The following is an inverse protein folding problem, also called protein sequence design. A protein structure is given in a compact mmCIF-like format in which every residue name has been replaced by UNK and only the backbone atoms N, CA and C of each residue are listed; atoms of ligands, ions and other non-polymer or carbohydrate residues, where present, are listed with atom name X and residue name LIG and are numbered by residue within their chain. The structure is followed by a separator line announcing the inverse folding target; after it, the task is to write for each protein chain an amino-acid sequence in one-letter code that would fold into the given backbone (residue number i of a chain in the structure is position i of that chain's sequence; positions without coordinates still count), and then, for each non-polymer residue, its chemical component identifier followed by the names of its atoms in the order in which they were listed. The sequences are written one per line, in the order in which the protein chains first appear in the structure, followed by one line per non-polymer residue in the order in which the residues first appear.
data_IF_708621275019
#
_entry.id   IF_708621275019
#
_cell.length_a   1.000
_cell.length_b   1.000
_cell.length_c   1.000
_cell.angle_alpha   90.00
_cell.angle_beta   90.00
_cell.angle_gamma   90.00
#
_symmetry.space_group_name_H-M   'P 1'
#
loop_
_entity.id
_entity.type
_entity.pdbx_description
1 polymer ?
#
# COMPACT_ATOMS: atom_id res chain seq x y z
N UNK A 1 -4.15 27.15 2.01
CA UNK A 1 -4.56 26.49 0.87
C UNK A 1 -5.65 26.28 -0.18
N UNK A 2 -4.81 25.98 -1.77
CA UNK A 2 -5.87 26.17 -2.69
C UNK A 2 -5.88 24.48 -3.13
N UNK A 3 -6.83 24.06 -4.08
CA UNK A 3 -7.30 23.19 -4.60
C UNK A 3 -7.23 23.54 -5.89
N UNK A 4 -6.23 22.20 -6.75
CA UNK A 4 -6.67 22.42 -7.94
C UNK A 4 -6.80 21.52 -8.77
N UNK A 5 -8.13 21.13 -9.23
CA UNK A 5 -8.70 20.27 -9.68
C UNK A 5 -8.62 20.14 -11.08
N UNK A 6 -8.24 18.46 -11.80
CA UNK A 6 -8.89 17.94 -12.88
C UNK A 6 -9.18 17.07 -13.41
N UNK A 7 -9.53 16.85 -14.56
CA UNK A 7 -10.34 15.55 -15.10
C UNK A 7 -9.46 14.46 -14.98
N UNK A 8 -8.29 14.41 -15.96
CA UNK A 8 -7.47 13.47 -15.64
C UNK A 8 -6.05 13.77 -16.19
N UNK A 9 -5.24 12.97 -14.87
CA UNK A 9 -3.32 13.33 -15.03
C UNK A 9 -2.84 12.11 -14.81
N UNK A 10 -1.64 11.98 -15.34
CA UNK A 10 -1.18 10.59 -15.40
C UNK A 10 -1.19 10.39 -14.50
N UNK A 11 -0.19 10.80 -13.16
CA UNK A 11 -0.74 11.22 -11.33
C UNK A 11 -0.32 12.53 -11.14
N UNK A 12 -1.14 12.81 -9.71
CA UNK A 12 -1.17 13.80 -9.00
C UNK A 12 0.10 14.27 -8.54
N UNK A 13 0.92 12.99 -8.28
CA UNK A 13 2.50 13.36 -7.71
C UNK A 13 3.39 13.68 -8.28
N UNK A 14 3.13 13.16 -9.98
CA UNK A 14 4.12 13.03 -10.54
C UNK A 14 3.84 15.39 -11.25
N UNK A 15 2.53 15.54 -11.26
CA UNK A 15 2.10 16.49 -11.71
C UNK A 15 2.56 17.89 -10.63
N UNK A 16 2.66 17.53 -9.44
CA UNK A 16 2.94 18.51 -8.47
C UNK A 16 4.27 18.74 -8.16
N UNK A 17 5.05 17.37 -8.43
CA UNK A 17 6.08 17.48 -8.39
C UNK A 17 7.16 18.64 -9.44
N UNK A 18 6.40 17.93 -10.70
CA UNK A 18 6.92 18.78 -12.10
C UNK A 18 6.90 20.23 -11.55
N UNK A 19 5.91 20.41 -11.72
CA UNK A 19 5.03 22.15 -11.08
C UNK A 19 5.46 22.56 -9.90
N UNK A 20 6.38 21.71 -9.09
CA UNK A 20 6.23 22.15 -7.64
C UNK A 20 6.63 24.13 -7.11
N UNK A 21 7.29 24.63 -8.29
CA UNK A 21 7.54 25.79 -7.47
C UNK A 21 6.31 26.99 -7.76
N UNK A 22 5.10 26.03 -8.28
CA UNK A 22 3.72 27.18 -8.74
C UNK A 22 2.97 26.87 -6.99
N UNK A 23 3.55 25.97 -6.51
CA UNK A 23 2.49 25.27 -5.33
C UNK A 23 3.00 26.10 -4.34
N UNK A 24 1.99 26.26 -3.24
CA UNK A 24 2.61 26.62 -1.47
C UNK A 24 2.37 25.43 -0.28
N UNK A 25 2.93 25.81 0.12
CA UNK A 25 2.88 24.51 1.06
C UNK A 25 1.23 24.15 1.61
N UNK A 26 0.98 23.23 1.67
CA UNK A 26 -0.56 22.80 1.83
C UNK A 26 -1.37 22.94 0.79
N UNK A 27 -0.98 23.58 -0.86
CA UNK A 27 -1.98 23.30 -1.73
C UNK A 27 -1.56 21.77 -2.55
N UNK A 28 -2.96 21.70 -2.76
CA UNK A 28 -3.66 20.44 -3.43
C UNK A 28 -3.97 20.55 -4.57
N UNK A 29 -3.13 19.30 -5.87
CA UNK A 29 -3.56 19.17 -6.85
C UNK A 29 -4.07 17.48 -6.30
N UNK A 30 -5.52 17.54 -7.75
CA UNK A 30 -6.67 16.49 -7.16
C UNK A 30 -7.07 16.27 -8.62
N UNK A 31 -7.09 15.03 -9.13
CA UNK A 31 -7.88 14.57 -10.30
C UNK A 31 -8.72 13.93 -9.54
N UNK A 32 -10.03 13.56 -10.87
CA UNK A 32 -10.95 12.69 -11.12
C UNK A 32 -10.60 11.20 -11.59
N UNK A 33 -9.46 11.50 -12.21
CA UNK A 33 -9.29 10.19 -12.81
C UNK A 33 -7.33 9.85 -13.25
N UNK A 34 -6.34 9.10 -12.65
CA UNK A 34 -5.32 9.04 -12.85
C UNK A 34 -4.72 7.39 -14.16
N UNK A 35 -4.25 8.29 -15.27
CA UNK A 35 -3.59 7.08 -15.86
C UNK A 35 -2.26 6.49 -15.71
N UNK A 36 -2.02 6.56 -14.75
CA UNK A 36 -0.69 6.21 -14.29
C UNK A 36 -0.64 6.00 -13.10
N UNK A 37 -1.53 5.94 -11.94
CA UNK A 37 -1.44 6.10 -10.36
C UNK A 37 -0.53 4.71 -10.07
N UNK A 38 0.47 5.67 -9.09
CA UNK A 38 1.62 5.39 -8.44
C UNK A 38 0.89 4.86 -6.86
N UNK A 39 1.95 3.71 -6.34
CA UNK A 39 1.93 3.04 -4.81
C UNK A 39 2.89 2.68 -4.64
N UNK A 40 3.74 2.52 -3.34
CA UNK A 40 4.89 2.36 -3.24
C UNK A 40 5.87 1.44 -4.03
N UNK A 41 7.24 1.01 -4.42
CA UNK A 41 7.56 0.48 -4.68
C UNK A 41 7.33 0.16 -6.20
N UNK A 42 6.31 0.81 -6.95
CA UNK A 42 6.08 0.67 -8.37
C UNK A 42 4.77 -0.04 -8.15
N UNK A 43 4.13 -0.38 -7.26
CA UNK A 43 2.97 -0.50 -7.43
C UNK A 43 1.62 -0.01 -8.09
N UNK A 44 0.76 -0.26 -8.99
CA UNK A 44 0.22 0.17 -9.60
C UNK A 44 -1.05 0.92 -8.60
N UNK A 45 -2.00 2.35 -8.59
CA UNK A 45 -2.52 2.58 -7.95
C UNK A 45 -3.86 2.40 -8.93
N UNK A 46 -5.02 1.65 -8.69
CA UNK A 46 -6.00 1.42 -9.98
C UNK A 46 -7.13 2.45 -9.69
N UNK A 47 -7.43 3.15 -10.76
CA UNK A 47 -7.61 4.88 -10.08
C UNK A 47 -9.14 4.75 -11.35
N UNK A 48 -10.58 4.67 -10.29
CA UNK A 48 -11.85 4.31 -10.84
C UNK A 48 -12.55 5.81 -10.43
N UNK A 49 -13.55 5.77 -11.12
CA UNK A 49 -14.31 7.16 -10.66
C UNK A 49 -14.76 7.18 -9.53
N UNK A 50 -15.13 8.49 -8.72
CA UNK A 50 -15.67 8.34 -7.17
C UNK A 50 -14.77 8.48 -6.61
N UNK A 51 -13.63 7.64 -6.66
CA UNK A 51 -12.01 8.30 -5.53
C UNK A 51 -11.89 9.41 -5.21
N UNK A 52 -10.67 9.79 -4.21
CA UNK A 52 -10.09 10.73 -3.77
C UNK A 52 -8.87 10.64 -4.61
N UNK A 53 -7.95 11.24 -5.75
CA UNK A 53 -7.09 11.26 -5.85
C UNK A 53 -6.65 12.79 -5.71
N UNK A 54 -5.50 12.84 -4.42
CA UNK A 54 -4.73 14.13 -4.59
C UNK A 54 -3.04 13.83 -4.30
N UNK A 55 -2.56 15.00 -4.04
CA UNK A 55 -1.40 15.17 -3.66
C UNK A 55 -1.53 16.58 -2.91
N UNK A 56 -0.52 16.57 -2.24
CA UNK A 56 -0.55 18.15 -1.28
C UNK A 56 1.10 18.21 -0.75
N UNK A 57 1.36 19.58 -1.01
CA UNK A 57 3.13 19.87 -0.46
C UNK A 57 3.42 20.31 0.81
N UNK A 58 4.17 19.81 1.15
CA UNK A 58 4.77 19.88 2.70
C UNK A 58 6.21 19.91 2.53
N UNK A 59 6.91 21.54 2.89
CA UNK A 59 7.73 22.16 2.78
C UNK A 59 8.65 21.49 3.83
N UNK A 60 9.96 21.46 3.63
CA UNK A 60 11.29 21.03 4.41
C UNK A 60 11.26 22.12 5.57
N UNK A 61 11.22 22.41 6.70
CA UNK A 61 11.86 23.67 7.76
C UNK A 61 13.19 23.38 7.68
N UNK A 62 13.80 24.72 7.52
CA UNK A 62 15.19 24.70 7.30
C UNK A 62 15.89 24.11 8.71
N UNK A 63 15.34 24.46 10.08
CA UNK A 63 15.80 23.72 11.23
C UNK A 63 16.12 22.37 11.70
N UNK A 64 15.16 21.51 10.57
CA UNK A 64 14.31 20.34 10.89
C UNK A 64 15.40 19.48 9.99
N UNK A 65 15.43 17.88 10.91
CA UNK A 65 16.66 17.02 10.21
C UNK A 65 15.60 16.09 8.87
N UNK A 66 16.15 15.33 7.71
CA UNK A 66 15.61 14.68 7.27
C UNK A 66 15.07 13.45 7.85
N UNK A 67 15.51 12.59 8.99
CA UNK A 67 14.86 11.76 9.40
C UNK A 67 14.02 11.88 10.11
N UNK A 68 13.68 13.24 10.57
CA UNK A 68 12.06 13.83 10.92
C UNK A 68 11.04 13.23 9.73
N UNK A 69 11.38 13.58 8.67
CA UNK A 69 10.45 13.50 7.88
C UNK A 69 10.18 12.14 7.41
N UNK A 70 10.70 10.91 7.23
CA UNK A 70 10.47 9.67 7.08
C UNK A 70 9.54 9.46 7.61
N UNK A 71 9.04 10.50 8.86
CA UNK A 71 7.54 9.94 9.46
C UNK A 71 6.12 10.58 9.02
N UNK A 72 6.27 11.29 7.76
CA UNK A 72 5.47 11.90 6.80
C UNK A 72 3.95 10.51 6.52
N UNK A 73 4.68 9.52 6.09
CA UNK A 73 3.56 8.47 5.80
C UNK A 73 2.77 8.04 7.26
N UNK A 74 3.13 8.11 8.40
CA UNK A 74 2.52 7.85 9.69
C UNK A 74 1.64 9.21 9.98
N UNK A 75 1.75 10.42 9.99
CA UNK A 75 1.37 11.47 9.91
C UNK A 75 0.04 11.73 9.33
N UNK A 76 0.80 11.26 7.85
CA UNK A 76 -0.44 11.32 6.70
C UNK A 76 -1.60 10.39 7.28
N UNK A 77 -1.16 9.26 7.57
CA UNK A 77 -1.93 8.21 7.81
C UNK A 77 -3.26 8.51 9.02
N UNK A 78 -2.31 8.98 10.09
CA UNK A 78 -3.45 9.57 11.03
C UNK A 78 -4.35 10.59 10.98
N UNK A 79 -4.11 11.51 9.94
CA UNK A 79 -4.36 12.80 9.50
C UNK A 79 -5.79 12.43 8.77
N UNK A 80 -5.62 10.96 8.09
CA UNK A 80 -7.02 10.30 7.33
C UNK A 80 -7.59 9.73 8.25
N UNK A 81 -7.30 9.23 9.47
CA UNK A 81 -8.00 8.40 9.99
C UNK A 81 -8.76 9.70 11.23
N UNK A 82 -8.26 10.66 11.30
CA UNK A 82 -8.61 11.78 12.14
C UNK A 82 -10.06 12.34 11.70
N UNK A 83 -9.99 12.97 10.26
CA UNK A 83 -10.66 13.40 9.15
C UNK A 83 -12.07 12.28 8.91
N UNK A 84 -12.10 11.00 8.84
CA UNK A 84 -12.85 10.06 8.96
C UNK A 84 -13.36 9.77 10.06
N UNK A 85 -12.87 9.88 11.19
CA UNK A 85 -13.67 9.91 12.46
C UNK A 85 -14.52 11.29 13.11
N UNK A 86 -13.99 12.15 12.53
CA UNK A 86 -14.67 13.64 12.79
C UNK A 86 -16.40 13.67 11.81
N UNK A 87 -16.31 12.38 10.73
CA UNK A 87 -17.43 12.14 9.74
C UNK A 87 -18.06 11.30 10.31
N UNK A 88 -17.79 10.13 10.69
CA UNK A 88 -18.28 8.97 11.13
C UNK A 88 -17.53 8.23 12.27
N UNK A 89 -18.04 7.62 12.79
CA UNK A 89 -17.35 7.34 14.34
C UNK A 89 -17.03 5.31 14.16
N UNK A 90 -16.22 4.88 13.42
CA UNK A 90 -16.24 3.66 13.27
C UNK A 90 -14.68 3.34 13.45
N UNK A 91 -14.30 1.89 13.06
CA UNK A 91 -13.06 0.96 13.71
C UNK A 91 -12.26 1.50 12.37
N UNK A 92 -11.43 2.53 12.04
CA UNK A 92 -10.25 2.53 11.49
C UNK A 92 -9.36 2.22 12.04
N UNK A 93 -8.27 1.58 10.96
CA UNK A 93 -6.68 0.93 11.46
C UNK A 93 -5.59 1.50 10.43
N UNK A 94 -4.67 1.75 11.20
CA UNK A 94 -3.75 2.01 10.37
C UNK A 94 -2.82 0.73 10.26
N UNK A 95 -1.91 0.50 8.66
CA UNK A 95 -1.92 -0.63 8.49
C UNK A 95 -0.22 0.03 8.03
N UNK A 96 0.81 -0.56 8.82
CA UNK A 96 1.99 0.18 8.07
C UNK A 96 2.45 -0.72 6.86
N UNK A 97 3.14 0.26 6.30
CA UNK A 97 4.19 1.55 6.32
C UNK A 97 2.52 2.99 6.03
N UNK A 98 2.14 2.90 5.43
CA UNK A 98 0.72 3.49 5.02
C UNK A 98 -0.22 3.15 3.93
N UNK A 99 -1.01 2.42 4.79
CA UNK A 99 -2.41 2.17 4.40
C UNK A 99 -3.24 2.13 5.34
N UNK A 100 -4.79 2.68 4.89
CA UNK A 100 -5.52 2.71 6.19
C UNK A 100 -6.94 1.59 5.59
N UNK A 101 -7.45 0.78 6.48
CA UNK A 101 -8.27 -0.23 6.40
C UNK A 101 -9.32 0.24 7.44
N UNK A 102 -10.32 -0.40 6.69
CA UNK A 102 -11.71 -0.54 7.21
C UNK A 102 -12.14 -1.67 7.49
N UNK A 103 -12.78 -2.09 8.55
CA UNK A 103 -13.49 -3.88 8.12
C UNK A 103 -12.56 -4.69 7.51
N UNK A 104 -11.03 -5.00 8.04
CA UNK A 104 -9.70 -5.51 7.39
C UNK A 104 -10.04 -5.22 6.09
N UNK A 105 -10.70 -4.60 5.24
CA UNK A 105 -10.05 -4.53 3.67
C UNK A 105 -9.35 -2.55 3.55
N UNK A 106 -8.58 -2.74 2.44
CA UNK A 106 -7.87 -1.53 2.12
C UNK A 106 -8.54 0.11 2.16
N UNK A 107 -8.70 0.95 2.25
CA UNK A 107 -9.74 2.17 2.16
C UNK A 107 -8.66 3.17 1.30
N UNK A 108 -7.48 3.34 2.05
CA UNK A 108 -6.54 4.33 1.46
C UNK A 108 -5.30 3.78 1.85
N UNK A 109 -4.37 4.24 0.40
CA UNK A 109 -3.12 4.41 0.34
C UNK A 109 -2.42 5.56 0.33
N UNK A 110 -1.36 5.65 0.97
CA UNK A 110 -0.07 6.93 1.25
C UNK A 110 0.91 6.62 0.64
N UNK A 111 1.45 7.91 -0.60
CA UNK A 111 3.10 7.74 -1.16
C UNK A 111 3.24 9.14 -0.83
N UNK A 112 4.55 8.95 -0.18
CA UNK A 112 5.57 10.46 0.02
C UNK A 112 6.88 10.05 -0.98
N UNK A 113 6.47 11.10 -1.53
CA UNK A 113 8.00 11.43 -2.40
C UNK A 113 8.43 12.83 -1.84
N UNK A 114 9.54 12.60 -2.32
CA UNK A 114 10.15 13.88 -1.94
C UNK A 114 11.29 14.42 -3.43
N UNK A 115 11.75 15.51 -3.61
CA UNK A 115 12.40 16.25 -4.21
C UNK A 115 12.83 17.55 -4.19
N UNK A 116 14.42 17.85 -3.54
CA UNK A 116 14.93 18.35 -3.11
C UNK A 116 14.53 19.01 -1.68
N UNK A 117 13.68 19.45 -1.19
CA UNK A 117 13.53 20.29 0.09
C UNK A 117 11.82 19.89 0.22
N UNK A 118 11.33 19.51 -1.20
CA UNK A 118 9.53 19.29 -1.08
C UNK A 118 9.02 18.16 -0.79
N UNK A 119 8.35 17.61 -0.09
CA UNK A 119 7.46 16.19 0.43
C UNK A 119 6.45 16.70 -0.72
N UNK A 120 5.91 15.27 -1.37
CA UNK A 120 4.63 15.42 -1.98
C UNK A 120 3.62 14.03 -1.53
N UNK A 121 2.79 14.30 -1.15
CA UNK A 121 2.31 13.16 -0.19
C UNK A 121 0.83 12.78 -0.75
N UNK A 122 0.97 12.32 -1.61
CA UNK A 122 0.10 11.22 -2.67
C UNK A 122 -0.79 10.76 -1.22
N UNK A 123 -2.45 10.89 -1.75
CA UNK A 123 -3.22 9.58 -1.09
C UNK A 123 -4.26 9.53 -2.11
N UNK A 124 -4.18 8.21 -2.52
CA UNK A 124 -5.91 7.56 -3.08
C UNK A 124 -6.64 6.70 -2.11
N UNK A 125 -8.05 7.16 -2.06
CA UNK A 125 -8.72 6.45 -1.43
C UNK A 125 -9.95 6.24 -2.00
N UNK A 126 -10.31 5.17 -1.77
CA UNK A 126 -11.52 4.13 -2.30
C UNK A 126 -12.99 5.20 -1.43
N UNK A 127 -13.72 6.21 -1.94
CA UNK A 127 -14.52 6.82 -1.47
C UNK A 127 -15.69 6.53 -2.15
N UNK A 128 -16.42 7.13 -3.16
CA UNK A 128 -17.73 6.87 -4.07
C UNK A 128 -17.75 5.61 -4.83
N UNK A 129 -16.34 5.53 -4.75
CA UNK A 129 -15.93 4.12 -6.45
C UNK A 129 -16.67 3.03 -6.14
N UNK A 130 -16.92 2.18 -7.20
CA UNK A 130 -17.34 1.34 -7.30
C UNK A 130 -15.84 0.11 -6.99
N UNK A 131 -15.31 -0.63 -5.81
CA UNK A 131 -14.62 -1.36 -5.86
C UNK A 131 -15.01 -2.53 -6.96
N UNK A 132 -13.53 -3.13 -7.99
CA UNK A 132 -13.63 -3.70 -8.75
C UNK A 132 -13.97 -4.93 -8.01
N UNK A 133 -14.13 -5.85 -8.26
CA UNK A 133 -14.73 -7.24 -8.31
C UNK A 133 -13.30 -8.16 -7.77
N UNK A 134 -12.69 -8.03 -8.81
CA UNK A 134 -10.68 -8.35 -8.60
C UNK A 134 -10.45 -8.38 -7.28
N UNK A 135 -10.72 -7.38 -6.99
CA UNK A 135 -10.25 -6.70 -5.45
C UNK A 135 -11.21 -6.86 -4.18
N UNK A 136 -12.42 -6.72 -4.62
CA UNK A 136 -13.53 -6.33 -3.52
C UNK A 136 -13.23 -6.78 -2.00
N UNK A 137 -12.54 -7.99 -2.14
CA UNK A 137 -12.42 -8.71 -0.66
C UNK A 137 -10.80 -8.10 0.07
N UNK A 138 -10.37 -7.05 -1.12
CA UNK A 138 -9.25 -6.61 -0.39
C UNK A 138 -9.35 -5.22 -0.37
N UNK A 139 -10.16 -4.72 -0.58
CA UNK A 139 -10.37 -3.29 -0.89
C UNK A 139 -11.93 -3.16 -0.36
N UNK A 140 -12.11 -1.51 0.04
CA UNK A 140 -13.95 -1.29 0.20
C UNK A 140 -13.52 0.59 0.01
N UNK A 141 -14.40 0.85 -0.34
CA UNK A 141 -14.87 2.16 -0.35
C UNK A 141 -16.01 2.75 0.93
N UNK A 142 -15.54 4.11 1.46
CA UNK A 142 -16.37 4.82 2.40
C UNK A 142 -18.10 4.70 2.02
N UNK A 143 -18.59 4.74 0.47
CA UNK A 143 -19.56 4.76 0.13
C UNK A 143 -20.59 3.23 0.42
N UNK A 144 -19.56 2.48 0.16
CA UNK A 144 -19.84 0.80 0.64
C UNK A 144 -20.25 1.01 2.21
N UNK A 145 -19.66 1.35 2.68
CA UNK A 145 -19.88 1.47 4.42
C UNK A 145 -21.01 2.15 5.14
N UNK A 146 -21.00 3.76 4.27
CA UNK A 146 -21.29 5.30 4.87
C UNK A 146 -22.77 4.74 4.46
N UNK A 147 -22.94 4.27 3.31
CA UNK A 147 -24.22 4.02 2.62
C UNK A 147 -24.92 5.66 2.05
N UNK A 148 -24.19 6.44 1.52
CA UNK A 148 -24.37 7.39 0.91
C UNK A 148 -23.10 8.26 0.59
N UNK A 149 -23.09 9.44 -0.06
CA UNK A 149 -22.21 9.85 -1.10
C UNK A 149 -21.57 10.75 -0.19
N UNK A 150 -19.91 10.98 0.01
CA UNK A 150 -19.43 11.60 0.41
C UNK A 150 -18.59 12.95 -0.33
N UNK A 151 -18.80 14.31 -0.02
CA UNK A 151 -18.03 15.38 -0.69
C UNK A 151 -16.88 15.10 -0.70
N UNK A 152 -16.00 14.86 -2.13
CA UNK A 152 -14.61 14.51 -1.96
C UNK A 152 -14.10 15.70 -1.62
N UNK A 153 -13.86 17.17 -2.18
CA UNK A 153 -13.67 18.03 -1.75
C UNK A 153 -13.40 18.35 -0.35
N UNK A 154 -14.42 18.32 0.14
CA UNK A 154 -14.16 18.58 1.33
C UNK A 154 -13.40 17.59 2.83
N UNK A 155 -13.88 16.24 2.15
CA UNK A 155 -12.95 15.24 3.03
C UNK A 155 -11.09 15.36 2.52
N UNK A 156 -10.92 16.25 1.38
CA UNK A 156 -9.84 16.08 0.77
C UNK A 156 -9.15 17.72 1.96
N UNK A 157 -9.98 18.60 2.67
CA UNK A 157 -9.67 19.52 2.77
C UNK A 157 -9.71 19.44 4.57
N UNK A 158 -10.04 18.77 4.82
CA UNK A 158 -10.19 17.79 6.13
C UNK A 158 -9.26 17.25 6.35
N UNK A 159 -8.53 16.21 5.86
CA UNK A 159 -7.53 15.11 5.91
C UNK A 159 -5.70 16.16 6.03
N UNK A 160 -5.98 17.56 4.97
CA UNK A 160 -5.00 18.19 4.32
C UNK A 160 -4.84 18.99 5.92
N UNK A 161 -6.20 19.50 6.63
CA UNK A 161 -5.99 20.55 7.84
C UNK A 161 -5.97 19.53 9.45
N UNK A 162 -5.82 18.41 8.92
CA UNK A 162 -5.57 17.65 9.98
C UNK A 162 -3.90 17.10 9.91
N UNK A 163 -3.21 17.06 8.76
CA UNK A 163 -2.28 17.30 8.34
C UNK A 163 -1.46 18.12 9.27
N UNK A 164 -1.72 19.84 8.70
CA UNK A 164 -0.50 20.55 9.02
C UNK A 164 -1.08 20.59 10.57
N UNK A 165 -1.87 20.40 11.03
CA UNK A 165 -1.98 20.31 12.80
C UNK A 165 -1.08 18.63 13.34
N UNK A 166 -1.42 17.93 12.94
CA UNK A 166 -0.12 17.08 12.98
C UNK A 166 0.71 17.33 12.85
N UNK A 167 1.68 17.96 12.01
CA UNK A 167 2.63 18.52 11.54
C UNK A 167 3.52 19.31 12.62
N UNK A 168 2.30 20.39 13.26
CA UNK A 168 2.52 20.95 14.26
C UNK A 168 3.00 20.84 15.31
N UNK A 169 1.84 19.68 15.67
CA UNK A 169 2.09 19.14 17.33
C UNK A 169 3.25 18.08 17.40
N UNK A 170 3.93 17.63 15.94
CA UNK A 170 4.84 16.49 16.00
C UNK A 170 6.21 17.25 16.19
N UNK A 171 6.47 18.63 15.23
CA UNK A 171 7.53 19.65 15.62
C UNK A 171 7.73 20.48 16.88
N UNK A 172 6.37 20.39 17.47
CA UNK A 172 6.29 21.15 19.07
C UNK A 172 7.20 19.97 19.85
N UNK A 173 7.41 18.72 19.41
CA UNK A 173 7.82 17.09 20.38
C UNK A 173 7.03 16.61 20.76
N UNK A 174 5.39 16.53 20.46
CA UNK A 174 4.43 15.71 21.40
C UNK A 174 4.48 14.17 19.81
N UNK A 175 5.58 14.12 19.83
CA UNK A 175 5.98 12.96 18.52
C UNK A 175 5.22 10.97 19.71
N UNK A 176 5.79 11.23 20.69
CA UNK A 176 5.07 10.09 21.70
C UNK A 176 3.48 9.72 21.90
N UNK A 177 3.14 11.21 22.19
CA UNK A 177 1.44 11.13 21.37
C UNK A 177 0.51 10.37 21.00
N UNK A 178 0.99 11.42 19.76
CA UNK A 178 0.51 10.72 18.45
C UNK A 178 1.47 9.44 18.54
N UNK A 179 2.70 8.67 18.41
CA UNK A 179 2.34 7.48 17.97
C UNK A 179 1.83 6.67 19.11
N UNK A 180 1.63 6.35 19.67
CA UNK A 180 0.54 6.21 21.13
C UNK A 180 -0.77 6.17 20.09
N UNK A 181 -1.38 7.13 20.00
CA UNK A 181 -2.27 7.01 18.91
C UNK A 181 -2.65 6.13 17.93
N UNK A 182 -1.38 6.50 16.92
CA UNK A 182 -1.13 5.13 15.51
C UNK A 182 -0.36 4.05 16.37
N UNK A 183 0.00 3.88 16.86
CA UNK A 183 -0.14 1.96 17.49
C UNK A 183 -1.46 1.45 18.40
N UNK A 184 -2.78 2.67 18.61
CA UNK A 184 -3.86 1.80 19.45
C UNK A 184 -4.72 1.26 17.74
N UNK A 185 -4.68 1.90 17.28
CA UNK A 185 -5.05 1.62 15.58
C UNK A 185 -4.06 0.48 14.78
N UNK A 186 -3.67 -0.20 15.07
CA UNK A 186 -2.27 -0.71 14.40
C UNK A 186 -3.07 -1.78 14.14
N UNK A 187 -3.38 -1.59 12.88
CA UNK A 187 -3.84 -3.43 11.96
C UNK A 187 -3.19 -4.35 12.60
N UNK A 188 -1.67 -4.18 12.24
CA UNK A 188 -0.94 -5.85 12.41
C UNK A 188 -0.95 -5.97 13.73
N UNK A 189 -0.84 -5.54 14.45
CA UNK A 189 -0.47 -5.54 16.35
C UNK A 189 -1.04 -6.87 16.45
N UNK A 190 0.05 -7.63 16.65
CA UNK A 190 -0.34 -9.36 17.65
C UNK A 190 -0.26 -10.07 16.29
N UNK A 191 -0.58 -9.93 15.14
CA UNK A 191 0.00 -10.92 13.49
C UNK A 191 1.16 -11.32 13.55
N UNK A 192 0.44 -12.62 12.62
CA UNK A 192 2.08 -13.19 12.34
C UNK A 192 2.14 -12.60 10.85
N UNK A 193 3.54 -12.37 10.52
CA UNK A 193 3.30 -11.46 9.33
C UNK A 193 4.77 -12.11 8.27
N UNK A 194 5.21 -12.18 7.38
CA UNK A 194 5.98 -11.85 7.07
C UNK A 194 6.52 -10.80 6.25
N UNK A 195 8.40 -9.82 6.42
CA UNK A 195 8.46 -8.69 5.86
C UNK A 195 9.52 -8.79 4.78
N UNK A 196 9.30 -8.21 3.90
CA UNK A 196 10.45 -8.25 2.40
C UNK A 196 11.06 -6.80 2.66
N UNK A 197 12.58 -6.66 3.15
CA UNK A 197 13.21 -5.55 2.65
C UNK A 197 14.26 -6.31 1.63
N UNK A 198 14.13 -5.56 0.72
CA UNK A 198 15.15 -6.55 -0.54
C UNK A 198 15.62 -7.82 -0.30
N UNK A 199 16.60 -8.22 -0.27
CA UNK A 199 16.68 -9.64 -0.78
C UNK A 199 16.33 -10.25 1.08
N UNK A 200 16.14 -9.43 2.41
CA UNK A 200 15.77 -9.84 3.66
C UNK A 200 14.63 -10.52 3.57
N UNK A 201 13.94 -11.33 4.41
CA UNK A 201 12.65 -11.62 4.57
C UNK A 201 12.84 -12.36 6.04
N UNK A 202 11.91 -11.66 7.28
CA UNK A 202 11.76 -12.14 8.15
C UNK A 202 10.29 -12.47 8.65
N UNK A 203 9.88 -13.61 9.38
CA UNK A 203 8.73 -13.81 9.49
C UNK A 203 8.85 -13.45 11.58
N UNK A 204 7.44 -12.70 11.74
CA UNK A 204 7.66 -12.74 13.22
C UNK A 204 5.86 -12.10 13.49
N UNK A 205 5.51 -11.95 14.83
CA UNK A 205 4.48 -11.26 15.64
C UNK A 205 4.99 -9.78 15.46
N UNK A 206 4.11 -9.06 15.04
CA UNK A 206 4.24 -7.96 14.98
C UNK A 206 3.66 -7.13 16.91
N UNK A 207 4.79 -5.74 17.21
CA UNK A 207 4.35 -6.15 18.47
C UNK A 207 3.66 -4.37 18.65
N UNK A 208 4.51 -3.09 17.96
CA UNK A 208 4.28 -2.36 17.91
C UNK A 208 4.86 -0.98 16.53
N UNK A 209 4.55 -0.11 16.28
CA UNK A 209 5.43 0.87 15.51
C UNK A 209 6.66 1.41 17.09
N UNK A 210 7.53 1.71 16.76
CA UNK A 210 8.90 1.79 18.02
C UNK A 210 8.60 3.40 17.37
N UNK A 211 9.71 4.23 17.88
CA UNK A 211 9.56 5.83 18.11
C UNK A 211 10.52 6.29 17.42
N UNK A 212 10.80 5.09 16.28
CA UNK A 212 11.51 5.94 15.26
C UNK A 212 10.44 5.73 14.00
N UNK A 213 9.68 5.08 13.89
CA UNK A 213 8.28 4.79 13.16
C UNK A 213 8.87 3.59 12.54
N UNK A 214 9.36 2.90 13.19
CA UNK A 214 9.88 1.38 12.58
C UNK A 214 8.93 0.22 12.78
N UNK A 215 8.72 -0.84 12.32
CA UNK A 215 7.91 -1.60 12.54
C UNK A 215 8.82 -3.02 13.31
N UNK A 216 8.05 -3.21 14.70
CA UNK A 216 8.84 -3.93 15.91
C UNK A 216 8.28 -5.31 15.61
N UNK A 217 9.11 -6.68 14.66
CA UNK A 217 8.61 -7.90 15.10
C UNK A 217 9.37 -8.57 16.19
N UNK A 218 8.74 -9.72 16.52
CA UNK A 218 9.37 -10.63 17.70
C UNK A 218 9.28 -11.91 16.35
N UNK A 219 10.61 -12.27 15.95
CA UNK A 219 11.13 -12.94 15.34
C UNK A 219 11.63 -14.06 15.97
N UNK A 220 12.12 -15.16 15.83
CA UNK A 220 13.09 -16.69 16.16
C UNK A 220 14.21 -16.04 16.78
N UNK A 221 14.82 -14.88 16.12
CA UNK A 221 16.28 -14.16 16.76
C UNK A 221 15.64 -13.14 17.49
N UNK A 222 14.54 -12.92 17.98
CA UNK A 222 14.55 -11.97 18.72
C UNK A 222 13.59 -10.69 18.58
N UNK A 223 13.59 -9.43 18.86
CA UNK A 223 12.85 -8.39 18.87
C UNK A 223 13.75 -7.42 18.11
N UNK A 224 13.19 -7.09 16.71
CA UNK A 224 14.04 -6.40 15.53
C UNK A 224 12.97 -5.15 14.90
N UNK A 225 13.74 -4.31 14.44
CA UNK A 225 12.99 -3.35 13.83
C UNK A 225 13.34 -3.02 12.54
N UNK A 226 12.15 -2.36 12.04
CA UNK A 226 12.61 -2.27 10.57
C UNK A 226 11.77 -0.93 9.88
N UNK A 227 12.41 -0.16 9.25
CA UNK A 227 12.03 1.26 8.93
C UNK A 227 11.49 1.01 7.16
N UNK A 228 12.18 -0.30 6.60
CA UNK A 228 11.71 -0.14 5.00
C UNK A 228 11.22 -1.54 4.71
N UNK A 229 10.16 -1.91 4.36
CA UNK A 229 9.44 -3.12 4.35
C UNK A 229 8.43 -3.33 3.36
N UNK A 230 8.09 -4.35 3.06
CA UNK A 230 6.39 -4.40 2.26
C UNK A 230 6.42 -5.79 3.43
N UNK A 231 5.37 -5.68 3.66
CA UNK A 231 4.10 -6.41 4.97
C UNK A 231 3.70 -7.18 4.09
N UNK A 232 4.05 -8.67 3.97
CA UNK A 232 3.64 -9.63 3.38
C UNK A 232 2.24 -10.93 4.13
N UNK A 233 2.39 -11.51 3.86
CA UNK A 233 1.74 -13.14 4.04
C UNK A 233 2.47 -13.98 3.44
N UNK A 234 2.51 -15.54 4.54
CA UNK A 234 2.95 -16.39 4.12
C UNK A 234 3.13 -16.22 2.38
N UNK A 235 4.65 -17.25 2.23
CA UNK A 235 5.46 -17.32 1.10
C UNK A 235 4.47 -18.19 0.39
N UNK A 236 4.87 -18.58 -1.39
CA UNK A 236 3.73 -19.08 -1.83
C UNK A 236 4.62 -19.55 -3.01
N UNK A 237 4.96 -21.05 -2.79
CA UNK A 237 5.50 -21.28 -4.01
C UNK A 237 4.31 -21.58 -5.47
N UNK A 238 4.88 -20.76 -6.47
CA UNK A 238 4.11 -21.24 -8.04
C UNK A 238 5.06 -21.72 -9.27
N UNK A 239 4.09 -22.91 -9.61
CA UNK A 239 5.30 -23.50 -10.93
C UNK A 239 5.28 -22.99 -11.88
N UNK A 240 6.23 -22.55 -12.75
CA UNK A 240 5.74 -21.89 -13.93
C UNK A 240 5.52 -22.84 -15.22
N UNK A 241 3.88 -22.38 -15.72
CA UNK A 241 3.83 -23.18 -16.70
C UNK A 241 3.48 -22.19 -17.79
N UNK A 242 3.71 -22.20 -19.06
CA UNK A 242 3.92 -21.56 -20.11
C UNK A 242 2.25 -21.26 -20.76
N UNK A 243 1.75 -20.69 -19.39
CA UNK A 243 0.10 -19.73 -19.93
C UNK A 243 -0.24 -18.85 -19.00
N UNK A 244 -1.19 -17.93 -19.88
CA UNK A 244 -1.59 -16.82 -19.51
C UNK A 244 -1.84 -17.05 -17.90
N UNK A 245 -2.63 -17.61 -17.48
CA UNK A 245 -3.44 -18.44 -16.34
C UNK A 245 -1.99 -18.48 -15.05
N UNK A 246 -0.83 -19.05 -15.09
CA UNK A 246 -0.35 -18.89 -14.01
C UNK A 246 0.23 -17.15 -13.58
N UNK A 247 0.47 -16.79 -14.81
CA UNK A 247 0.64 -14.88 -14.56
C UNK A 247 0.01 -14.40 -13.65
N UNK A 248 -1.43 -14.85 -14.15
CA UNK A 248 -2.72 -14.12 -13.45
C UNK A 248 -3.18 -14.99 -12.16
N UNK A 249 -2.73 -15.98 -11.65
CA UNK A 249 -2.19 -16.63 -10.15
C UNK A 249 -1.53 -15.94 -9.69
N UNK A 250 -0.18 -15.60 -9.87
CA UNK A 250 0.55 -15.10 -9.40
C UNK A 250 0.09 -13.58 -8.78
N UNK A 251 0.01 -12.14 -10.07
CA UNK A 251 -0.78 -11.62 -9.68
C UNK A 251 -1.97 -11.23 -8.83
N UNK A 252 -3.10 -12.20 -8.77
CA UNK A 252 -3.63 -12.48 -7.71
C UNK A 252 -3.34 -12.84 -6.14
N UNK A 253 -2.43 -13.68 -6.71
CA UNK A 253 -1.78 -13.70 -5.10
C UNK A 253 -1.01 -12.39 -4.38
N UNK A 254 0.02 -11.54 -5.36
CA UNK A 254 0.72 -10.49 -4.72
C UNK A 254 -0.68 -9.44 -4.62
N UNK A 255 -1.97 -9.62 -5.18
CA UNK A 255 -2.54 -8.57 -4.57
C UNK A 255 -3.14 -9.10 -3.01
N UNK A 256 -3.44 -9.94 -3.16
CA UNK A 256 -3.69 -10.72 -1.88
C UNK A 256 -3.26 -10.78 -0.59
N UNK A 257 -1.58 -9.78 -1.55
CA UNK A 257 -0.54 -9.60 -0.30
C UNK A 257 0.37 -10.72 0.44
N UNK A 258 0.71 -11.87 -0.99
CA UNK A 258 1.25 -13.07 -0.72
C UNK A 258 2.90 -12.79 -1.27
N UNK A 259 3.90 -13.36 -0.40
CA UNK A 259 5.01 -13.61 -0.90
C UNK A 259 5.27 -14.42 -1.59
N UNK A 260 5.14 -14.14 -3.26
CA UNK A 260 5.12 -15.52 -4.12
C UNK A 260 6.67 -15.32 -4.79
N UNK A 261 6.70 -16.90 -4.76
CA UNK A 261 8.11 -17.43 -5.53
C UNK A 261 7.59 -18.17 -6.68
N UNK A 262 8.42 -18.27 -8.19
CA UNK A 262 7.63 -18.68 -9.12
C UNK A 262 9.23 -19.70 -9.26
N UNK A 263 9.02 -20.74 -9.80
CA UNK A 263 9.76 -21.60 -9.86
C UNK A 263 9.70 -22.28 -10.85
N UNK A 264 10.57 -22.98 -11.66
CA UNK A 264 10.99 -23.81 -13.00
C UNK A 264 11.83 -24.79 -12.99
N UNK A 265 11.44 -26.30 -13.47
CA UNK A 265 12.16 -27.38 -13.41
C UNK A 265 13.12 -27.49 -14.74
N UNK A 266 12.92 -26.70 -16.07
CA UNK A 266 13.91 -26.49 -17.07
C UNK A 266 14.03 -24.72 -17.51
N UNK A 267 14.56 -24.80 -18.39
CA UNK A 267 15.07 -23.35 -18.76
C UNK A 267 14.06 -22.87 -19.63
N UNK A 268 13.79 -21.85 -19.16
CA UNK A 268 12.18 -20.67 -19.48
C UNK A 268 12.93 -19.72 -20.58
N UNK A 269 11.91 -19.04 -21.46
CA UNK A 269 11.64 -18.10 -22.04
C UNK A 269 11.51 -17.34 -21.57
N UNK A 270 12.71 -16.12 -21.85
CA UNK A 270 12.48 -14.51 -21.10
C UNK A 270 12.28 -14.04 -21.35
N UNK A 271 10.37 -14.24 -22.16
CA UNK A 271 9.14 -12.92 -22.03
C UNK A 271 8.60 -13.27 -20.57
N UNK A 272 8.59 -14.03 -20.04
CA UNK A 272 7.46 -14.45 -19.15
C UNK A 272 8.69 -14.04 -17.98
N UNK A 273 9.59 -14.41 -17.99
CA UNK A 273 10.43 -13.53 -16.65
C UNK A 273 10.27 -12.24 -16.83
N UNK A 274 10.24 -11.33 -17.83
CA UNK A 274 10.03 -9.83 -17.56
C UNK A 274 8.76 -9.86 -17.21
N UNK A 275 7.45 -10.23 -17.74
CA UNK A 275 6.09 -10.18 -17.26
C UNK A 275 6.28 -10.55 -15.70
N UNK A 276 7.09 -11.48 -14.79
CA UNK A 276 6.68 -11.51 -13.40
C UNK A 276 7.51 -11.02 -12.73
N UNK A 277 8.34 -10.17 -13.21
CA UNK A 277 9.50 -8.65 -12.89
C UNK A 277 8.79 -7.89 -12.80
N UNK A 278 7.52 -7.77 -13.85
CA UNK A 278 6.68 -6.29 -13.35
C UNK A 278 5.91 -6.46 -12.14
N UNK A 279 5.89 -7.54 -11.51
CA UNK A 279 5.04 -8.35 -10.60
C UNK A 279 5.96 -8.11 -9.33
N UNK A 280 7.08 -8.06 -9.18
CA UNK A 280 7.68 -8.18 -8.25
C UNK A 280 8.15 -9.50 -7.54
N UNK A 281 7.76 -10.77 -8.57
CA UNK A 281 7.84 -12.06 -8.42
C UNK A 281 9.21 -12.73 -8.36
N UNK A 282 9.54 -13.83 -7.51
CA UNK A 282 11.10 -13.90 -7.38
C UNK A 282 11.29 -15.03 -8.30
N UNK A 283 12.05 -15.95 -9.09
CA UNK A 283 12.22 -16.82 -10.41
C UNK A 283 12.95 -17.39 -9.73
N UNK A 284 12.91 -19.11 -9.24
CA UNK A 284 13.89 -19.65 -9.32
C UNK A 284 14.07 -20.34 -10.43
N UNK A 285 15.67 -21.47 -10.96
CA UNK A 285 15.56 -21.97 -11.89
C UNK A 285 16.16 -23.04 -11.89
N UNK A 286 16.03 -24.02 -12.43
CA UNK A 286 16.32 -25.22 -12.65
C UNK A 286 16.15 -26.09 -10.56
N UNK A 287 15.14 -25.64 -10.29
CA UNK A 287 14.48 -25.65 -8.84
C UNK A 287 13.50 -26.74 -9.06
N UNK A 288 13.63 -27.88 -8.32
CA UNK A 288 12.39 -28.68 -7.86
C UNK A 288 11.61 -27.91 -6.90
N UNK A 289 10.35 -28.91 -6.66
CA UNK A 289 9.51 -28.44 -5.86
C UNK A 289 10.01 -28.61 -4.05
N UNK A 290 10.19 -29.85 -4.08
CA UNK A 290 11.53 -30.03 -2.42
C UNK A 290 12.31 -29.18 -2.45
N UNK A 291 13.39 -28.95 -3.33
CA UNK A 291 14.46 -27.62 -2.91
C UNK A 291 13.78 -26.59 -2.38
N UNK A 292 12.44 -26.01 -3.12
CA UNK A 292 12.30 -25.06 -3.17
C UNK A 292 11.71 -24.50 -1.32
N UNK A 293 10.51 -25.30 -1.47
CA UNK A 293 9.54 -25.72 -0.23
C UNK A 293 11.41 -26.15 1.13
N UNK A 294 11.83 -26.44 1.05
CA UNK A 294 12.96 -26.63 1.67
C UNK A 294 13.95 -24.95 2.01
N UNK A 295 14.54 -24.68 1.05
CA UNK A 295 15.28 -23.36 1.02
C UNK A 295 14.29 -22.36 1.45
N UNK A 296 12.95 -22.21 0.87
CA UNK A 296 12.03 -20.95 1.31
C UNK A 296 11.25 -21.09 2.08
N UNK A 297 11.22 -22.30 3.19
CA UNK A 297 10.11 -22.72 4.30
C UNK A 297 8.67 -22.21 3.70
N UNK A 298 8.40 -22.56 2.11
CA UNK A 298 6.98 -22.21 1.67
C UNK A 298 5.98 -23.13 1.57
N UNK A 299 4.91 -23.01 0.94
CA UNK A 299 4.15 -24.15 0.50
C UNK A 299 3.76 -23.73 -0.74
N UNK A 300 3.47 -25.37 -1.61
CA UNK A 300 3.01 -24.87 -3.08
C UNK A 300 1.57 -24.38 -3.18
N UNK A 301 1.21 -23.66 -3.52
CA UNK A 301 0.04 -23.09 -4.16
C UNK A 301 -0.93 -24.18 -4.19
N UNK A 302 -0.75 -25.33 -4.45
CA UNK A 302 -1.52 -26.77 -4.62
C UNK A 302 -1.19 -27.39 -3.07
N UNK A 303 -0.75 -27.44 -2.06
CA UNK A 303 -1.04 -27.62 -0.89
C UNK A 303 -1.54 -26.83 -0.11
N UNK A 304 -1.68 -25.23 -0.41
CA UNK A 304 -2.40 -24.50 0.19
C UNK A 304 -3.77 -24.57 0.25
N UNK A 305 -4.20 -24.75 1.05
CA UNK A 305 -6.31 -25.54 1.47
C UNK A 305 -7.08 -23.89 1.25
N UNK A 306 -6.52 -22.99 2.09
CA UNK A 306 -6.89 -21.69 2.73
C UNK A 306 -6.54 -20.57 2.08
N UNK A 307 -6.06 -20.48 1.06
CA UNK A 307 -5.09 -19.24 0.19
C UNK A 307 -6.42 -18.78 -0.35
N UNK A 308 -6.18 -17.38 0.33
CA UNK A 308 -7.03 -16.54 -0.15
C UNK A 308 -5.96 -15.92 -1.09
N UNK A 309 -7.30 -15.32 -2.40
CA UNK A 309 -8.47 -15.61 -2.54
C UNK A 309 -8.46 -16.99 -3.93
N UNK A 310 -8.70 -18.06 -3.45
CA UNK A 310 -9.35 -18.96 -3.83
C UNK A 310 -10.20 -19.27 -4.95
N UNK A 311 -11.76 -18.04 -4.41
CA UNK A 311 -12.40 -18.06 -5.31
C UNK A 311 -12.12 -17.05 -6.65
N UNK A 312 -10.66 -16.26 -6.62
CA UNK A 312 -10.19 -15.96 -8.25
C UNK A 312 -9.60 -16.57 -9.25
N UNK A 313 -9.43 -17.83 -8.36
CA UNK A 313 -8.87 -18.90 -9.47
C UNK A 313 -9.78 -19.84 -10.47
N UNK A 314 -11.06 -19.29 -10.38
CA UNK A 314 -12.08 -19.67 -11.19
C UNK A 314 -11.49 -19.40 -12.81
N UNK A 315 -11.77 -20.28 -13.61
CA UNK A 315 -11.21 -20.17 -14.98
C UNK A 315 -11.86 -19.00 -15.76
N UNK A 316 -13.24 -18.51 -15.27
CA UNK A 316 -14.09 -17.16 -15.45
C UNK A 316 -13.36 -15.81 -15.34
N UNK A 317 -13.03 -15.96 -14.43
CA UNK A 317 -12.49 -14.80 -13.60
C UNK A 317 -10.64 -14.61 -13.72
N UNK A 318 -10.01 -15.60 -13.89
CA UNK A 318 -9.06 -16.18 -14.96
C UNK A 318 -8.78 -15.36 -16.34
N UNK A 319 -10.05 -15.58 -17.06
CA UNK A 319 -10.16 -14.46 -18.38
C UNK A 319 -10.07 -13.34 -18.22
N UNK A 320 -11.07 -12.98 -17.45
CA UNK A 320 -11.52 -11.67 -16.67
C UNK A 320 -10.16 -10.55 -16.73
N UNK A 321 -9.54 -11.28 -15.70
CA UNK A 321 -7.80 -10.47 -15.01
C UNK A 321 -6.97 -10.61 -16.39
N UNK A 322 -7.37 -11.54 -17.11
CA UNK A 322 -6.07 -11.54 -18.66
C UNK A 322 -6.09 -10.10 -19.29
N UNK A 323 -7.66 -10.14 -19.74
CA UNK A 323 -7.89 -9.34 -20.42
C UNK A 323 -6.97 -7.34 -20.24
N UNK A 324 -6.93 -7.25 -18.45
CA UNK A 324 -5.64 -6.04 -17.94
C UNK A 324 -4.31 -6.37 -18.43
N UNK A 325 -3.92 -7.45 -19.07
CA UNK A 325 -2.62 -7.48 -19.27
C UNK A 325 -2.49 -8.08 -20.98
N UNK A 326 -3.50 -7.76 -21.47
CA UNK A 326 -3.67 -8.28 -22.91
C UNK A 326 -3.71 -6.69 -23.71
#
# INVERSE_FOLDING_TARGET
MKIYPFEVLDSTNDYMKEHRETFQEFDVVMAKNQRAGKGRRGNIWISTEGMALFTFLVKKREQETDEKYMKLPLLAGLAVIRALKNRKELEYQFKWTNDIYLRNKKLAGILVERREDDFFIGIGMNVNNLIPLEIKNIAISLQEVYQETTEIESLIREIVLECEKLLEEYFSGQWEDILQEINAMNYLKGKKIGLRAGNLFVQGIVQRIDENGELELLSQEGLQSFGIGEVVKERILIKLEKNLEIFVKAYILKEANYDVIAYTEEIFEGIWEERLAKLQVKVERNSSLEEMTQKYQAKSLEEYPDIFPLEYYEEEKIKEISKIFA
#
